data_IF_636086527420
#
_entry.id   IF_636086527420
#
_cell.length_a   1.000
_cell.length_b   1.000
_cell.length_c   1.000
_cell.angle_alpha   90.00
_cell.angle_beta   90.00
_cell.angle_gamma   90.00
#
_symmetry.space_group_name_H-M   'P 1'
#
loop_
_entity.id
_entity.type
_entity.pdbx_description
1 polymer ?
#
# COMPACT_ATOMS: atom_id res chain seq x y z
N UNK A 1 12.81 3.20 -45.54
CA UNK A 1 12.23 4.04 -44.27
C UNK A 1 11.02 4.21 -44.48
N UNK A 2 10.38 5.12 -45.55
CA UNK A 2 8.72 5.02 -46.08
C UNK A 2 7.96 3.84 -45.59
N UNK A 3 8.65 3.06 -46.86
CA UNK A 3 7.68 1.87 -46.67
C UNK A 3 7.49 1.21 -45.83
N UNK A 4 8.35 1.00 -44.62
CA UNK A 4 8.51 0.09 -43.17
C UNK A 4 7.79 1.10 -42.18
N UNK A 5 7.29 2.27 -42.07
CA UNK A 5 6.54 3.07 -40.96
C UNK A 5 5.73 2.78 -41.92
N UNK A 6 5.17 2.71 -42.89
CA UNK A 6 3.72 2.44 -43.66
C UNK A 6 2.97 0.94 -43.39
N UNK A 7 4.32 0.37 -42.97
CA UNK A 7 3.97 -1.44 -42.58
C UNK A 7 3.84 -1.49 -40.77
N UNK A 8 4.24 -1.03 -40.06
CA UNK A 8 3.84 -0.65 -38.62
C UNK A 8 2.73 0.33 -38.62
N UNK A 9 2.57 1.55 -39.50
CA UNK A 9 1.26 2.12 -39.22
C UNK A 9 -0.23 1.50 -39.60
N UNK A 10 -0.34 0.64 -40.65
CA UNK A 10 -1.71 -0.57 -40.85
C UNK A 10 -1.57 -1.74 -40.13
N UNK A 11 -0.33 -2.10 -38.98
CA UNK A 11 0.10 -3.09 -38.22
C UNK A 11 -0.91 -2.74 -36.49
N UNK A 12 -0.54 -1.50 -36.46
CA UNK A 12 -1.10 -0.50 -35.42
C UNK A 12 -2.67 0.00 -35.59
N UNK A 13 -3.02 -0.29 -36.72
CA UNK A 13 -4.30 0.37 -36.81
C UNK A 13 -5.18 -0.02 -35.75
N UNK A 14 -5.70 1.08 -35.05
CA UNK A 14 -6.37 1.11 -33.88
C UNK A 14 -7.85 0.71 -34.12
N UNK A 15 -8.52 1.63 -35.31
CA UNK A 15 -9.57 1.21 -35.48
C UNK A 15 -9.58 0.47 -36.98
N UNK A 16 -11.13 -0.40 -37.51
CA UNK A 16 -10.62 -0.74 -38.74
C UNK A 16 -10.91 0.15 -39.88
N UNK A 17 -10.72 -0.08 -41.07
CA UNK A 17 -11.19 0.65 -42.45
C UNK A 17 -12.27 0.20 -42.40
N UNK A 18 -13.30 1.31 -43.12
CA UNK A 18 -14.56 1.44 -43.62
C UNK A 18 -15.07 0.13 -44.86
N UNK A 19 -15.58 -0.55 -44.60
CA UNK A 19 -16.31 -1.78 -45.29
C UNK A 19 -16.68 -1.17 -46.64
N UNK A 20 -16.87 -1.42 -47.81
CA UNK A 20 -17.13 -1.03 -48.98
C UNK A 20 -18.86 -1.70 -48.96
N UNK A 21 -19.61 -0.74 -48.93
CA UNK A 21 -20.94 -0.29 -48.68
C UNK A 21 -21.47 -0.53 -47.36
N UNK A 22 -20.65 0.03 -46.30
CA UNK A 22 -21.01 0.76 -45.17
C UNK A 22 -21.46 1.72 -44.83
N UNK A 23 -22.55 2.57 -44.46
CA UNK A 23 -22.90 4.12 -44.22
C UNK A 23 -22.14 4.35 -43.15
N UNK A 24 -22.24 5.77 -43.25
CA UNK A 24 -21.25 6.70 -42.99
C UNK A 24 -21.53 6.66 -41.26
N UNK A 25 -22.80 6.31 -41.05
CA UNK A 25 -23.46 6.48 -39.54
C UNK A 25 -23.03 4.80 -38.91
N UNK A 26 -22.95 3.79 -39.55
CA UNK A 26 -22.79 2.25 -39.28
C UNK A 26 -21.22 2.69 -38.87
N UNK A 27 -20.51 3.44 -38.99
CA UNK A 27 -19.27 3.43 -39.73
C UNK A 27 -18.74 3.94 -38.03
N UNK A 28 -19.28 4.95 -37.97
CA UNK A 28 -19.44 6.09 -36.99
C UNK A 28 -19.49 5.35 -35.48
N UNK A 29 -20.26 5.00 -35.45
CA UNK A 29 -21.23 3.88 -34.38
C UNK A 29 -19.76 3.01 -33.88
N UNK A 30 -19.47 2.04 -35.18
CA UNK A 30 -18.40 0.92 -34.76
C UNK A 30 -17.39 1.63 -34.32
N UNK A 31 -16.69 2.64 -34.79
CA UNK A 31 -15.78 3.67 -34.04
C UNK A 31 -16.08 3.88 -32.31
N UNK A 32 -17.37 4.82 -32.15
CA UNK A 32 -17.85 4.97 -30.70
C UNK A 32 -17.54 3.74 -29.88
N UNK A 33 -18.31 2.65 -30.26
CA UNK A 33 -18.14 1.28 -29.28
C UNK A 33 -16.64 1.04 -29.30
N UNK A 34 -16.05 1.19 -30.50
CA UNK A 34 -14.77 0.35 -30.13
C UNK A 34 -13.39 1.31 -29.29
N UNK A 35 -14.15 3.07 -29.33
CA UNK A 35 -13.55 3.10 -28.40
C UNK A 35 -13.54 3.28 -26.84
N UNK A 36 -14.76 3.37 -26.50
CA UNK A 36 -15.53 3.00 -25.59
C UNK A 36 -14.86 1.83 -24.83
N UNK A 37 -14.81 0.44 -25.64
CA UNK A 37 -14.44 -0.64 -24.77
C UNK A 37 -12.94 -0.51 -24.66
N UNK A 38 -12.18 0.12 -25.72
CA UNK A 38 -10.86 0.29 -25.42
C UNK A 38 -10.43 1.47 -24.26
N UNK A 39 -11.40 1.92 -24.06
CA UNK A 39 -11.28 3.12 -22.92
C UNK A 39 -11.79 2.29 -21.83
N UNK A 40 -13.31 1.66 -21.32
CA UNK A 40 -13.47 0.88 -20.00
C UNK A 40 -12.22 -0.23 -20.27
N UNK A 41 -11.32 -1.28 -20.70
CA UNK A 41 -9.95 -1.73 -20.50
C UNK A 41 -9.14 -1.41 -20.26
N UNK A 42 -8.90 -0.02 -20.48
CA UNK A 42 -7.48 0.93 -20.09
C UNK A 42 -7.86 1.17 -18.57
N UNK A 43 -9.04 1.57 -18.46
CA UNK A 43 -9.92 2.22 -17.35
C UNK A 43 -9.66 0.91 -15.86
N UNK A 44 -10.23 -0.18 -16.12
CA UNK A 44 -10.22 -1.37 -15.44
C UNK A 44 -8.78 -2.25 -15.50
N UNK A 45 -7.54 -1.47 -16.11
CA UNK A 45 -6.34 -1.88 -16.13
C UNK A 45 -5.96 -0.79 -15.34
N UNK A 46 -6.01 -0.05 -15.34
CA UNK A 46 -5.61 1.15 -14.15
C UNK A 46 -6.01 0.54 -12.79
N UNK A 47 -6.76 0.26 -12.75
CA UNK A 47 -8.09 0.12 -11.42
C UNK A 47 -7.41 -1.23 -11.01
N UNK A 48 -7.08 -2.49 -11.93
CA UNK A 48 -5.93 -3.56 -11.20
C UNK A 48 -4.65 -3.30 -10.59
N UNK A 49 -3.98 -2.36 -11.66
CA UNK A 49 -2.64 -1.84 -10.97
C UNK A 49 -2.64 -1.13 -10.08
N UNK A 50 -3.77 -0.30 -9.85
CA UNK A 50 -3.30 0.98 -8.39
C UNK A 50 -3.83 -0.72 -7.05
N UNK A 51 -4.58 -1.25 -7.52
CA UNK A 51 -5.27 -2.37 -6.80
C UNK A 51 -4.16 -3.51 -6.33
N UNK A 52 -3.07 -4.07 -7.18
CA UNK A 52 -2.24 -4.37 -6.91
C UNK A 52 -1.06 -3.62 -5.91
N UNK A 53 -0.81 -2.52 -6.58
CA UNK A 53 0.12 -1.04 -5.49
C UNK A 53 -0.60 -1.36 -3.92
N UNK A 54 -1.87 -1.05 -4.14
CA UNK A 54 -2.20 -1.11 -2.56
C UNK A 54 -2.20 -2.05 -1.69
N UNK A 55 -2.41 -3.40 -2.44
CA UNK A 55 -2.64 -4.85 -1.89
C UNK A 55 -1.39 -5.12 -1.29
N UNK A 56 -0.02 -4.96 -2.35
CA UNK A 56 1.58 -4.95 -2.44
C UNK A 56 1.97 -4.01 -1.36
N UNK A 57 1.09 -3.54 -0.01
CA UNK A 57 1.50 -2.66 0.92
C UNK A 57 2.66 -3.44 1.28
N UNK A 58 4.07 -2.45 1.75
CA UNK A 58 5.02 -3.24 2.16
C UNK A 58 5.36 -4.47 3.87
N UNK A 59 5.12 -5.56 2.94
CA UNK A 59 5.21 -6.34 4.13
C UNK A 59 6.87 -6.70 4.61
N UNK A 60 7.26 -5.66 4.92
CA UNK A 60 8.85 -5.87 5.81
C UNK A 60 8.94 -7.02 6.16
N UNK A 61 9.19 -8.53 5.89
CA UNK A 61 10.18 -9.96 6.20
C UNK A 61 10.98 -9.16 6.90
N UNK A 62 11.23 -9.25 8.32
CA UNK A 62 12.55 -9.20 8.96
C UNK A 62 12.60 -10.69 9.26
N UNK A 63 13.91 -11.04 8.69
CA UNK A 63 14.49 -12.22 9.51
C UNK A 63 16.13 -11.82 10.08
N UNK A 64 16.25 -12.76 11.09
CA UNK A 64 17.39 -12.32 11.48
C UNK A 64 18.04 -13.94 12.13
N UNK A 65 18.69 -14.14 11.64
CA UNK A 65 19.42 -15.57 11.43
C UNK A 65 20.92 -15.50 11.27
N UNK A 66 21.51 -16.13 12.29
CA UNK A 66 22.75 -16.29 12.68
C UNK A 66 23.04 -17.90 12.55
N UNK A 67 24.35 -18.23 12.06
CA UNK A 67 24.45 -19.76 11.94
C UNK A 67 23.57 -20.38 11.52
N UNK A 68 22.42 -20.46 11.13
CA UNK A 68 21.45 -21.15 10.85
C UNK A 68 19.78 -21.37 12.02
N UNK A 69 20.13 -20.32 13.17
CA UNK A 69 19.36 -19.90 14.30
C UNK A 69 19.10 -18.49 13.98
N UNK A 70 17.29 -18.80 14.45
CA UNK A 70 16.73 -17.14 14.37
C UNK A 70 16.90 -17.01 15.76
N UNK A 71 17.19 -15.27 15.91
CA UNK A 71 17.60 -14.99 16.99
C UNK A 71 16.22 -13.87 16.76
N UNK A 72 16.22 -13.27 18.23
CA UNK A 72 15.52 -12.39 18.36
C UNK A 72 16.12 -11.04 17.25
N UNK A 73 15.11 -10.05 17.35
CA UNK A 73 15.49 -9.01 16.61
C UNK A 73 15.79 -7.76 17.46
N UNK A 74 16.88 -7.36 17.47
CA UNK A 74 17.56 -6.37 18.66
C UNK A 74 17.75 -4.73 18.21
N UNK A 75 18.48 -4.95 16.81
CA UNK A 75 17.98 -3.71 16.04
C UNK A 75 18.03 -4.14 14.53
N UNK A 76 17.71 -3.18 13.90
CA UNK A 76 17.78 -3.67 11.99
C UNK A 76 19.15 -2.75 11.68
N UNK A 77 19.46 -2.91 10.80
CA UNK A 77 20.02 -2.58 9.87
C UNK A 77 19.74 -1.55 9.07
N UNK A 78 20.41 -0.16 9.19
CA UNK A 78 19.49 0.87 8.63
C UNK A 78 21.22 2.55 8.58
N UNK A 79 20.82 2.84 7.58
CA UNK A 79 21.71 4.23 7.07
C UNK A 79 20.78 5.32 7.51
N UNK A 80 20.09 4.92 8.22
CA UNK A 80 19.24 6.55 8.55
C UNK A 80 19.33 6.56 10.33
N UNK A 81 19.74 7.85 10.49
CA UNK A 81 19.49 7.78 11.77
C UNK A 81 18.46 8.17 12.57
N UNK A 82 17.79 6.83 12.77
CA UNK A 82 16.58 6.82 13.45
C UNK A 82 16.88 5.84 14.69
N UNK A 83 15.69 5.54 15.91
CA UNK A 83 15.89 4.81 16.59
C UNK A 83 14.47 4.35 17.06
N UNK A 84 13.79 2.85 17.59
CA UNK A 84 12.94 2.49 18.36
C UNK A 84 12.42 2.90 19.44
N UNK A 85 11.46 2.82 20.09
CA UNK A 85 10.98 3.05 21.18
C UNK A 85 10.04 2.26 21.66
N UNK A 86 10.25 1.25 22.82
CA UNK A 86 9.53 0.40 22.87
C UNK A 86 9.22 -0.04 24.60
N UNK A 87 7.92 0.03 25.48
CA UNK A 87 7.75 0.24 26.86
C UNK A 87 7.04 -1.01 26.77
N UNK A 88 7.17 -1.90 28.37
CA UNK A 88 6.93 -3.07 28.74
C UNK A 88 5.83 -2.55 29.59
N UNK A 89 4.76 -3.09 29.58
CA UNK A 89 3.72 -2.73 30.52
C UNK A 89 3.31 -4.11 31.26
N UNK A 90 3.97 -4.12 32.72
CA UNK A 90 3.19 -5.43 33.54
C UNK A 90 2.77 -4.97 35.00
N UNK A 91 3.03 -3.84 35.27
CA UNK A 91 2.95 -3.03 36.78
C UNK A 91 2.90 -1.77 36.83
N UNK A 92 1.68 -1.04 37.35
CA UNK A 92 1.74 0.04 37.48
C UNK A 92 0.92 1.09 36.50
N UNK A 93 0.17 2.14 36.81
CA UNK A 93 0.16 3.02 35.57
C UNK A 93 -0.22 4.39 35.66
N UNK A 94 0.60 4.87 37.15
CA UNK A 94 0.84 6.08 37.05
C UNK A 94 1.26 7.19 36.75
N UNK A 95 1.79 6.66 35.79
CA UNK A 95 3.23 7.68 34.49
C UNK A 95 2.21 7.38 32.60
N UNK A 96 1.40 6.55 32.59
CA UNK A 96 1.05 6.26 31.27
C UNK A 96 0.39 7.65 30.97
N UNK A 97 -0.58 8.33 31.45
CA UNK A 97 -1.29 9.20 30.59
C UNK A 97 -0.19 10.38 30.59
N UNK A 98 0.92 10.52 31.63
CA UNK A 98 1.88 11.69 31.38
C UNK A 98 3.05 11.39 30.17
N UNK A 99 3.16 9.90 30.24
CA UNK A 99 3.81 9.33 28.63
C UNK A 99 2.91 9.55 27.61
N UNK A 100 2.03 9.11 27.20
CA UNK A 100 1.24 9.31 26.23
C UNK A 100 1.56 11.03 25.91
N UNK A 101 1.01 12.05 26.68
CA UNK A 101 0.94 13.59 26.51
C UNK A 101 2.49 13.83 26.19
N UNK A 102 3.63 13.26 26.49
CA UNK A 102 4.66 13.89 26.12
C UNK A 102 5.63 13.22 24.97
N UNK A 103 4.37 11.55 24.30
CA UNK A 103 5.07 11.30 23.13
C UNK A 103 4.02 12.29 22.00
N UNK A 104 2.83 12.34 22.37
CA UNK A 104 1.93 13.10 21.54
C UNK A 104 2.57 14.69 21.42
N UNK A 105 2.91 15.42 21.88
CA UNK A 105 3.73 16.59 22.29
C UNK A 105 4.71 16.47 21.64
N UNK A 106 5.49 15.47 21.40
CA UNK A 106 7.27 15.53 20.64
C UNK A 106 6.98 14.30 18.64
N UNK A 107 5.34 14.27 19.09
CA UNK A 107 4.38 13.36 17.70
C UNK A 107 5.89 12.59 17.26
N UNK A 108 5.47 10.96 18.82
CA UNK A 108 6.84 10.12 18.55
C UNK A 108 5.68 9.36 18.84
N UNK A 109 5.49 8.27 17.51
CA UNK A 109 5.15 6.72 17.90
C UNK A 109 5.72 5.67 18.36
N UNK A 110 5.26 4.32 18.90
CA UNK A 110 6.32 3.86 19.98
C UNK A 110 5.38 2.54 19.97
N UNK A 111 6.33 1.37 20.60
CA UNK A 111 5.06 0.13 20.80
C UNK A 111 4.85 -0.40 23.06
N UNK A 112 3.97 -0.65 22.99
CA UNK A 112 3.60 -1.24 24.35
C UNK A 112 3.58 -2.62 24.20
N UNK A 113 4.44 -3.18 24.95
CA UNK A 113 3.99 -4.70 25.36
C UNK A 113 3.35 -4.51 26.60
N UNK A 114 2.15 -5.12 26.46
CA UNK A 114 1.45 -5.40 27.98
C UNK A 114 1.08 -6.69 28.30
N UNK A 115 1.51 -7.05 29.31
CA UNK A 115 0.99 -8.50 29.98
C UNK A 115 -0.41 -8.07 30.04
N UNK A 116 -1.34 -9.53 29.74
CA UNK A 116 -2.68 -10.31 30.33
C UNK A 116 -2.97 -9.02 30.93
N UNK A 117 -2.27 -9.32 32.56
CA UNK A 117 -2.83 -9.25 33.45
C UNK A 117 -3.26 -7.59 33.84
N UNK A 118 -2.38 -6.58 33.42
CA UNK A 118 -2.20 -5.52 33.02
C UNK A 118 -3.05 -4.56 32.16
N UNK A 119 -3.17 -5.63 31.20
CA UNK A 119 -5.00 -5.22 29.92
C UNK A 119 -5.83 -5.48 31.08
N UNK A 120 -5.88 -6.25 31.89
CA UNK A 120 -7.23 -6.97 32.58
C UNK A 120 -7.37 -5.41 33.55
N UNK A 121 -6.23 -4.70 33.97
CA UNK A 121 -6.49 -3.90 35.56
C UNK A 121 -6.28 -2.54 35.30
N UNK A 122 -5.94 -2.48 33.45
CA UNK A 122 -6.13 -1.11 32.70
C UNK A 122 -6.65 -1.11 31.65
N UNK A 123 -8.06 -0.91 31.45
CA UNK A 123 -8.38 -1.27 29.70
C UNK A 123 -8.82 0.10 29.52
N UNK A 124 -8.64 1.18 30.29
CA UNK A 124 -9.04 2.02 30.03
C UNK A 124 -7.67 3.13 29.46
N UNK A 125 -6.68 2.70 30.02
CA UNK A 125 -4.98 2.62 29.52
C UNK A 125 -4.86 2.61 27.85
N UNK A 126 -4.89 0.99 28.04
CA UNK A 126 -5.19 0.14 27.02
C UNK A 126 -5.63 0.95 25.79
N UNK A 127 -6.65 1.22 25.49
CA UNK A 127 -8.21 2.09 25.12
C UNK A 127 -7.17 3.74 24.03
N UNK A 128 -6.34 4.34 25.48
CA UNK A 128 -6.05 5.27 25.49
C UNK A 128 -4.65 5.19 24.38
N UNK A 129 -4.02 4.28 24.99
CA UNK A 129 -2.70 4.02 23.90
C UNK A 129 -3.35 3.88 22.47
N UNK A 130 -4.06 2.89 22.43
CA UNK A 130 -4.60 2.43 21.09
C UNK A 130 -5.51 3.59 20.43
N UNK A 131 -5.98 4.51 21.22
CA UNK A 131 -6.39 5.73 20.56
C UNK A 131 -5.36 7.22 20.14
N UNK A 132 -4.07 6.86 20.72
CA UNK A 132 -2.87 7.43 20.57
C UNK A 132 -2.13 7.43 19.54
N UNK A 133 -2.75 6.40 18.76
CA UNK A 133 -1.78 6.33 17.56
C UNK A 133 -1.06 5.10 17.45
N UNK A 134 -0.87 4.31 18.25
CA UNK A 134 -0.35 2.70 17.93
C UNK A 134 -1.20 1.90 17.65
#
# INVERSE_FOLDING_TARGET
>A
MKKYIEKIRNKIRIFPPKQEGQSGEEYARQKVILGIKYGTFVLAAFAVLRGILVAAGENVSVSNSVDGRELPIYCVDTDEKKIALSFDAAWGNEDTAKILEILKKHDVHVTFFMTGGWVENYPDDVKAILAAGD
#
